data_IF_050735813032
#
_entry.id   IF_050735813032
#
_cell.length_a   1.000
_cell.length_b   1.000
_cell.length_c   1.000
_cell.angle_alpha   90.00
_cell.angle_beta   90.00
_cell.angle_gamma   90.00
#
_symmetry.space_group_name_H-M   'P 1'
#
loop_
_entity.id
_entity.type
_entity.pdbx_description
1 polymer ?
#
# COMPACT_ATOMS: atom_id res chain seq x y z
N UNK A 1 18.39 -13.13 -5.64
CA UNK A 1 19.64 -14.06 -4.56
C UNK A 1 21.05 -13.47 -4.34
N UNK A 2 22.06 -13.90 -5.41
CA UNK A 2 23.19 -13.60 -5.22
C UNK A 2 23.27 -12.06 -5.69
N UNK A 3 23.11 -11.27 -6.42
CA UNK A 3 23.27 -10.11 -5.83
C UNK A 3 22.53 -9.53 -4.86
N UNK A 4 21.63 -9.45 -4.12
CA UNK A 4 21.40 -9.13 -2.81
C UNK A 4 22.66 -9.35 -1.51
N UNK A 5 22.93 -10.93 -1.70
CA UNK A 5 23.78 -11.20 -0.89
C UNK A 5 25.37 -9.91 -1.16
N UNK A 6 25.51 -9.98 -2.62
CA UNK A 6 26.83 -9.45 -2.71
C UNK A 6 26.97 -7.73 -2.11
N UNK A 7 25.70 -7.65 -2.35
CA UNK A 7 25.45 -6.30 -1.29
C UNK A 7 25.77 -5.92 -0.34
N UNK A 8 25.48 -7.16 0.19
CA UNK A 8 26.12 -7.33 1.71
C UNK A 8 26.92 -7.60 1.84
N UNK A 9 28.08 -6.45 3.37
CA UNK A 9 29.23 -6.37 4.26
C UNK A 9 29.18 -7.64 4.97
N UNK A 10 30.47 -7.59 5.47
CA UNK A 10 30.64 -8.96 6.55
C UNK A 10 29.62 -8.51 8.08
N UNK A 11 29.68 -7.42 7.98
CA UNK A 11 28.45 -6.89 9.33
C UNK A 11 27.30 -7.04 9.31
N UNK A 12 26.81 -7.34 7.75
CA UNK A 12 25.69 -7.43 6.91
C UNK A 12 24.71 -5.95 7.15
N UNK A 13 25.31 -5.28 6.94
CA UNK A 13 24.94 -3.87 6.31
C UNK A 13 24.78 -4.31 4.79
N UNK A 14 23.67 -2.96 4.20
CA UNK A 14 23.53 -3.18 2.76
C UNK A 14 23.87 -1.90 2.26
N UNK A 15 25.18 -2.31 1.07
CA UNK A 15 25.93 -1.18 0.56
C UNK A 15 24.97 -1.09 -0.62
N UNK A 16 25.62 -0.12 -1.72
CA UNK A 16 24.73 0.27 -2.85
C UNK A 16 23.50 0.19 -3.06
N UNK A 17 22.52 1.04 -1.78
CA UNK A 17 21.27 1.18 -1.83
C UNK A 17 21.21 1.52 -2.52
N UNK A 18 21.23 3.11 -3.32
CA UNK A 18 20.99 3.33 -4.68
C UNK A 18 20.52 2.63 -5.77
N UNK A 19 21.58 1.29 -5.72
CA UNK A 19 21.57 0.74 -7.08
C UNK A 19 20.60 -1.00 -6.49
N UNK A 20 20.26 -1.05 -5.62
CA UNK A 20 19.58 -2.34 -4.86
C UNK A 20 18.04 -1.24 -5.07
N UNK A 21 17.52 -0.16 -4.75
CA UNK A 21 16.65 0.08 -4.80
C UNK A 21 15.86 0.69 -6.86
N UNK A 22 16.86 0.74 -7.40
CA UNK A 22 17.17 0.63 -9.13
C UNK A 22 16.91 -0.90 -9.33
N UNK A 23 17.47 -1.70 -8.50
CA UNK A 23 17.14 -3.13 -9.20
C UNK A 23 15.34 -3.52 -9.08
N UNK A 24 15.45 -3.03 -7.77
CA UNK A 24 13.84 -3.69 -7.16
C UNK A 24 12.72 -2.89 -7.63
N UNK A 25 13.10 -1.65 -8.40
CA UNK A 25 12.30 -0.75 -9.31
C UNK A 25 11.84 -1.56 -10.56
N UNK A 26 13.18 -1.86 -11.24
CA UNK A 26 12.98 -2.53 -12.64
C UNK A 26 12.43 -3.80 -12.59
N UNK A 27 12.93 -4.70 -11.40
CA UNK A 27 12.46 -6.14 -11.40
C UNK A 27 11.64 -6.51 -10.28
N UNK A 28 11.22 -5.62 -9.76
CA UNK A 28 10.71 -6.43 -8.32
C UNK A 28 11.63 -7.29 -7.04
N UNK A 29 11.43 -7.91 -6.54
CA UNK A 29 12.06 -9.02 -5.49
C UNK A 29 11.42 -10.68 -5.31
N UNK A 30 12.41 -11.24 -5.53
CA UNK A 30 12.35 -12.72 -6.33
C UNK A 30 11.49 -13.17 -4.83
N UNK A 31 10.65 -14.22 -4.80
CA UNK A 31 9.61 -14.68 -3.68
C UNK A 31 10.44 -14.73 -2.63
N UNK A 32 11.41 -15.50 -2.72
CA UNK A 32 12.63 -15.75 -1.31
C UNK A 32 13.56 -14.80 -0.67
N UNK A 33 13.71 -13.67 -1.02
CA UNK A 33 13.63 -12.47 -0.71
C UNK A 33 12.76 -11.13 0.25
N UNK A 34 11.54 -11.68 -0.20
CA UNK A 34 10.64 -10.39 -0.01
C UNK A 34 10.44 -10.43 1.64
N UNK A 35 10.39 -11.62 2.26
CA UNK A 35 10.47 -11.12 3.54
C UNK A 35 11.78 -10.52 4.46
N UNK A 36 12.98 -10.30 4.08
CA UNK A 36 14.02 -9.45 4.30
C UNK A 36 13.62 -8.31 3.41
N UNK A 37 13.88 -7.99 2.52
CA UNK A 37 13.70 -6.99 1.28
C UNK A 37 12.98 -6.05 2.29
N UNK A 38 11.83 -6.61 2.24
CA UNK A 38 10.44 -5.50 3.00
C UNK A 38 10.76 -5.32 3.86
N UNK A 39 11.24 -5.53 4.70
CA UNK A 39 11.62 -4.81 5.96
C UNK A 39 12.68 -3.64 5.99
N UNK A 40 13.39 -3.84 5.14
CA UNK A 40 14.17 -3.01 4.98
C UNK A 40 12.97 -1.46 3.66
N UNK A 41 12.72 -2.10 3.03
CA UNK A 41 11.53 -1.10 2.08
C UNK A 41 10.72 -0.27 3.33
N UNK A 42 10.10 -1.25 3.69
CA UNK A 42 9.02 -0.32 4.53
C UNK A 42 9.66 0.21 6.13
N UNK A 43 11.52 0.06 6.11
CA UNK A 43 11.53 1.00 6.69
C UNK A 43 12.02 0.58 8.60
N UNK A 44 11.14 -1.03 8.36
CA UNK A 44 11.77 -1.68 10.13
C UNK A 44 13.05 -1.51 10.10
N UNK A 45 14.04 -2.18 9.03
CA UNK A 45 15.61 -2.38 9.04
C UNK A 45 15.90 -0.99 8.74
N UNK A 46 16.85 -0.09 9.16
CA UNK A 46 17.46 0.66 8.78
C UNK A 46 18.68 0.04 7.88
N UNK A 47 18.85 0.45 6.46
CA UNK A 47 19.97 0.13 5.47
C UNK A 47 20.67 -0.24 5.97
N UNK A 48 21.36 0.62 6.61
CA UNK A 48 22.88 1.07 7.16
C UNK A 48 22.74 0.20 8.38
N UNK A 49 21.80 -0.54 8.43
CA UNK A 49 21.59 -1.36 10.28
C UNK A 49 22.80 -3.17 10.32
N UNK A 50 23.69 -2.90 10.85
CA UNK A 50 24.14 -4.56 10.81
C UNK A 50 23.16 -5.51 11.20
N UNK A 51 23.68 -6.66 10.87
CA UNK A 51 23.34 -8.40 11.90
C UNK A 51 22.41 -8.05 13.43
N UNK A 52 23.68 -7.51 14.30
CA UNK A 52 23.63 -7.38 15.74
C UNK A 52 22.64 -6.15 15.99
N UNK A 53 22.74 -5.07 15.28
CA UNK A 53 21.47 -4.17 15.88
C UNK A 53 20.47 -4.44 15.21
N UNK A 54 20.42 -5.57 14.06
CA UNK A 54 19.11 -5.99 13.55
C UNK A 54 18.19 -6.71 14.70
N UNK A 55 19.23 -7.78 15.30
CA UNK A 55 18.43 -8.62 16.23
C UNK A 55 18.26 -7.91 17.97
N UNK A 56 19.25 -6.93 18.08
CA UNK A 56 18.62 -5.63 19.04
C UNK A 56 17.38 -5.38 18.93
N UNK A 57 17.48 -4.33 17.74
CA UNK A 57 15.99 -3.92 17.17
C UNK A 57 15.10 -4.82 17.52
N UNK A 58 14.72 -5.91 16.87
CA UNK A 58 14.14 -6.56 17.11
C UNK A 58 13.35 -7.61 18.65
N UNK A 59 14.42 -7.42 19.23
CA UNK A 59 14.01 -7.97 20.59
C UNK A 59 13.58 -6.92 21.21
N UNK A 60 13.63 -5.54 21.04
CA UNK A 60 13.23 -4.61 21.27
C UNK A 60 11.64 -4.15 21.05
N UNK A 61 11.63 -4.44 19.85
CA UNK A 61 10.40 -4.07 19.21
C UNK A 61 9.03 -5.90 19.50
N UNK A 62 9.75 -6.59 19.87
CA UNK A 62 8.76 -7.73 20.18
C UNK A 62 8.83 -7.59 21.45
N UNK A 63 8.84 -6.85 22.48
CA UNK A 63 8.87 -7.01 23.56
C UNK A 63 7.60 -5.41 23.51
N UNK A 64 8.14 -4.22 22.86
CA UNK A 64 6.99 -3.21 22.79
C UNK A 64 5.80 -3.77 22.21
N UNK A 65 6.23 -4.70 21.15
CA UNK A 65 4.55 -5.48 20.62
C UNK A 65 3.77 -6.08 21.47
N UNK A 66 4.55 -6.86 22.22
CA UNK A 66 3.59 -7.50 23.11
C UNK A 66 2.98 -6.39 24.41
N UNK A 67 4.18 -5.58 25.20
CA UNK A 67 2.94 -4.77 25.89
C UNK A 67 1.88 -4.07 25.09
N UNK A 68 2.08 -3.78 24.14
CA UNK A 68 0.83 -2.85 23.42
C UNK A 68 -0.06 -3.56 23.49
N UNK A 69 -0.30 -5.77 23.13
CA UNK A 69 -0.83 -6.19 22.94
C UNK A 69 -1.53 -6.64 23.84
N UNK A 70 -0.95 -6.29 24.80
CA UNK A 70 -1.67 -6.76 26.07
C UNK A 70 -2.43 -6.00 26.99
N UNK A 71 -2.50 -4.60 26.63
CA UNK A 71 -3.37 -3.71 26.64
C UNK A 71 -4.45 -4.02 26.48
N UNK A 72 -4.81 -4.28 24.62
CA UNK A 72 -6.36 -4.86 24.52
C UNK A 72 -6.63 -5.90 24.54
N UNK A 73 -5.72 -7.04 25.18
CA UNK A 73 -6.34 -8.80 25.21
C UNK A 73 -6.58 -8.27 27.11
N UNK A 74 -5.88 -7.25 27.67
CA UNK A 74 -6.52 -7.39 29.36
C UNK A 74 -7.76 -6.76 29.14
N UNK A 75 -8.34 -6.31 28.63
CA UNK A 75 -9.54 -5.36 28.34
C UNK A 75 -10.69 -6.67 28.83
N UNK A 76 -11.03 -5.91 30.08
CA UNK A 76 -12.12 -7.66 30.42
C UNK A 76 -13.93 -7.08 30.25
N UNK A 77 -14.58 -7.82 29.68
CA UNK A 77 -15.93 -8.04 29.03
C UNK A 77 -16.87 -6.57 29.68
N UNK A 78 -16.47 -5.87 30.87
CA UNK A 78 -17.14 -4.79 31.99
C UNK A 78 -16.38 -3.57 31.47
N UNK A 79 -15.06 -3.89 30.85
CA UNK A 79 -14.32 -2.41 30.58
C UNK A 79 -14.55 -2.17 29.19
N UNK A 80 -14.98 -3.60 27.97
CA UNK A 80 -15.49 -3.42 27.13
C UNK A 80 -16.63 -2.29 26.94
N UNK A 81 -17.53 -3.20 27.61
CA UNK A 81 -18.94 -2.12 27.76
C UNK A 81 -18.82 -0.48 27.78
N UNK A 82 -17.92 -0.17 28.31
CA UNK A 82 -17.67 1.04 28.67
C UNK A 82 -16.76 2.04 28.02
N UNK A 83 -16.53 0.94 26.38
CA UNK A 83 -15.33 1.58 25.92
C UNK A 83 -16.01 1.48 24.04
N UNK A 84 -16.61 2.44 24.21
CA UNK A 84 -17.21 2.35 22.69
C UNK A 84 -16.12 2.17 21.79
N UNK A 85 -15.43 3.41 21.36
CA UNK A 85 -14.24 3.51 20.38
C UNK A 85 -13.89 1.94 20.42
N UNK A 86 -13.54 1.64 21.09
CA UNK A 86 -12.58 -0.01 21.69
C UNK A 86 -13.29 -1.03 20.68
N UNK A 87 -14.75 -0.74 21.76
CA UNK A 87 -15.85 -1.93 20.54
C UNK A 87 -15.93 -1.98 19.09
N UNK A 88 -16.14 -0.19 19.05
CA UNK A 88 -16.67 -0.27 17.59
C UNK A 88 -15.35 -0.68 16.55
N UNK A 89 -14.09 -0.27 16.91
CA UNK A 89 -12.71 -0.50 15.81
C UNK A 89 -13.20 -2.18 16.00
N UNK A 90 -13.06 -2.73 17.20
CA UNK A 90 -13.08 -4.36 17.29
C UNK A 90 -14.47 -5.06 16.10
N UNK A 91 -15.05 -4.28 16.20
CA UNK A 91 -16.27 -4.48 15.64
C UNK A 91 -16.23 -4.75 13.68
N UNK A 92 -15.60 -3.72 13.82
CA UNK A 92 -14.95 -2.95 11.91
C UNK A 92 -13.86 -4.28 11.88
N UNK A 93 -12.92 -4.59 12.80
CA UNK A 93 -12.11 -5.28 12.65
C UNK A 93 -12.68 -6.76 12.10
N UNK A 94 -13.18 -7.10 13.34
CA UNK A 94 -14.07 -8.38 12.57
C UNK A 94 -15.12 -8.83 11.66
N UNK A 95 -15.11 -7.83 11.20
CA UNK A 95 -16.03 -7.39 9.83
C UNK A 95 -15.06 -7.77 8.97
N UNK A 96 -14.12 -6.78 8.65
CA UNK A 96 -13.04 -7.00 7.38
C UNK A 96 -12.47 -8.34 7.41
N UNK A 97 -11.99 -8.80 8.78
CA UNK A 97 -11.04 -9.92 8.78
C UNK A 97 -11.62 -11.44 8.26
N UNK A 98 -13.18 -11.51 8.46
CA UNK A 98 -13.98 -12.53 8.29
C UNK A 98 -13.49 -12.84 6.78
N UNK A 99 -14.14 -11.37 6.16
CA UNK A 99 -14.08 -11.54 4.17
C UNK A 99 -12.51 -10.88 3.84
N UNK A 100 -11.43 -11.43 4.60
CA UNK A 100 -10.23 -10.87 3.99
C UNK A 100 -9.54 -12.24 3.26
N UNK A 101 -9.65 -12.09 1.59
CA UNK A 101 -8.56 -13.05 0.76
C UNK A 101 -9.12 -14.37 1.17
N UNK A 102 -10.00 -14.96 1.31
CA UNK A 102 -10.37 -16.54 1.57
C UNK A 102 -10.26 -17.14 0.59
N UNK A 103 -9.83 -17.13 -0.69
CA UNK A 103 -9.55 -17.52 -1.92
C UNK A 103 -7.99 -17.77 -2.11
N UNK A 104 -7.23 -17.19 -0.58
CA UNK A 104 -5.57 -17.32 -0.65
C UNK A 104 -5.55 -18.71 0.69
N UNK A 105 -4.76 -19.74 -0.09
CA UNK A 105 -4.34 -20.22 1.03
C UNK A 105 -4.26 -20.02 2.44
N UNK A 106 -3.12 -18.94 1.87
CA UNK A 106 -2.88 -18.23 4.02
C UNK A 106 -4.19 -17.83 4.65
N UNK A 107 -5.30 -17.59 4.16
CA UNK A 107 -6.26 -17.29 5.19
C UNK A 107 -7.58 -18.32 4.11
N UNK A 108 -7.47 -19.46 3.73
CA UNK A 108 -8.37 -20.41 3.54
C UNK A 108 -8.68 -20.98 4.40
N UNK A 109 -9.97 -21.62 4.85
CA UNK A 109 -10.55 -22.61 5.66
C UNK A 109 -11.37 -22.31 6.77
N UNK A 110 -11.73 -22.50 7.81
CA UNK A 110 -12.15 -22.54 9.32
C UNK A 110 -11.32 -22.47 10.53
N UNK A 111 -11.36 -21.59 10.97
CA UNK A 111 -10.29 -21.07 12.20
C UNK A 111 -8.91 -20.94 11.66
N UNK A 112 -8.75 -20.06 10.93
CA UNK A 112 -7.38 -19.99 9.83
C UNK A 112 -6.65 -19.24 10.62
N UNK A 113 -5.16 -19.56 11.29
CA UNK A 113 -4.87 -19.17 11.96
C UNK A 113 -4.29 -17.30 11.52
N UNK A 114 -4.00 -17.77 10.30
CA UNK A 114 -3.70 -16.20 9.20
C UNK A 114 -4.65 -15.20 9.40
N UNK A 115 -5.79 -15.18 9.60
CA UNK A 115 -7.07 -14.62 10.30
C UNK A 115 -6.64 -14.08 12.02
N UNK A 116 -6.61 -15.13 12.53
CA UNK A 116 -6.46 -14.95 13.70
C UNK A 116 -4.98 -13.82 14.48
N UNK A 117 -4.34 -13.92 13.17
CA UNK A 117 -3.15 -13.15 13.39
C UNK A 117 -3.43 -11.63 12.77
N UNK A 118 -3.72 -11.75 11.68
CA UNK A 118 -4.73 -10.71 10.97
C UNK A 118 -5.40 -9.59 12.15
N UNK A 119 -6.25 -10.27 13.02
CA UNK A 119 -7.08 -9.40 13.54
C UNK A 119 -6.14 -9.18 15.03
N UNK A 120 -4.83 -9.62 15.14
CA UNK A 120 -4.56 -9.64 16.65
C UNK A 120 -3.63 -8.37 16.38
N UNK A 121 -2.79 -8.28 14.90
CA UNK A 121 -2.17 -7.29 14.80
C UNK A 121 -3.00 -6.24 14.08
N UNK A 122 -4.24 -6.25 14.23
CA UNK A 122 -4.85 -5.11 13.35
C UNK A 122 -5.30 -4.20 14.93
N UNK A 123 -5.52 -5.29 16.12
CA UNK A 123 -6.09 -5.13 17.60
C UNK A 123 -5.05 -4.08 18.32
N UNK A 124 -3.70 -4.71 17.90
CA UNK A 124 -2.58 -4.27 18.60
C UNK A 124 -1.82 -2.89 17.81
N UNK A 125 -2.12 -2.95 16.59
CA UNK A 125 -2.25 -1.21 16.32
C UNK A 125 -3.21 -0.41 16.94
N UNK A 126 -4.18 -0.32 16.73
CA UNK A 126 -5.25 0.35 17.61
C UNK A 126 -4.73 0.89 18.74
N UNK A 127 -3.78 0.10 19.51
CA UNK A 127 -3.30 0.48 21.32
C UNK A 127 -2.19 1.03 20.63
N UNK A 128 -1.65 1.33 19.30
CA UNK A 128 -0.41 2.06 18.74
C UNK A 128 -0.70 3.42 18.47
N UNK A 129 -1.50 3.61 17.48
CA UNK A 129 -2.38 5.00 17.28
C UNK A 129 -4.07 4.77 17.63
N UNK A 130 -4.09 5.23 18.39
CA UNK A 130 -5.90 5.34 18.97
C UNK A 130 -6.39 6.03 18.93
N UNK A 131 -5.50 7.13 18.09
CA UNK A 131 -6.56 8.10 17.54
C UNK A 131 -7.09 8.11 16.05
N UNK A 132 -6.66 7.18 14.86
CA UNK A 132 -6.66 6.78 14.02
C UNK A 132 -7.53 5.20 14.20
N UNK A 133 -6.70 4.15 15.15
CA UNK A 133 -7.65 3.08 15.73
C UNK A 133 -7.82 1.99 14.11
N UNK A 134 -9.21 1.88 13.85
CA UNK A 134 -9.32 1.09 12.67
C UNK A 134 -10.24 1.47 11.91
N UNK A 135 -9.67 1.99 10.43
CA UNK A 135 -10.49 2.46 9.41
C UNK A 135 -10.49 1.02 8.25
N UNK A 136 -12.48 1.23 7.55
CA UNK A 136 -12.26 -0.16 6.62
C UNK A 136 -11.14 -0.15 5.84
N UNK A 137 -10.47 -1.27 5.49
CA UNK A 137 -9.24 -1.30 4.21
C UNK A 137 -7.71 -1.14 4.78
N UNK A 138 -7.87 -1.15 6.01
CA UNK A 138 -6.60 -1.08 7.08
C UNK A 138 -6.17 -2.91 6.60
N UNK A 139 -7.25 -3.67 7.01
CA UNK A 139 -6.86 -5.43 6.18
C UNK A 139 -6.05 -5.53 5.14
N UNK A 140 -6.74 -5.16 4.17
CA UNK A 140 -6.43 -5.14 2.61
C UNK A 140 -5.28 -4.48 2.59
N UNK A 141 -4.52 -3.39 3.33
CA UNK A 141 -3.54 -3.34 3.42
C UNK A 141 -2.30 -4.38 4.01
N UNK A 142 -2.90 -4.77 5.31
CA UNK A 142 -2.15 -5.50 5.98
C UNK A 142 -1.74 -7.01 5.66
N UNK A 143 -3.33 -7.70 4.68
CA UNK A 143 -2.92 -9.22 4.41
C UNK A 143 -1.65 -9.64 3.71
N UNK A 144 -0.94 -8.62 2.85
CA UNK A 144 0.01 -9.06 1.89
C UNK A 144 1.61 -9.16 2.88
N UNK A 145 1.19 -7.91 3.56
CA UNK A 145 2.79 -7.80 4.29
C UNK A 145 2.47 -9.32 5.74
N UNK A 146 1.02 -9.17 5.67
CA UNK A 146 1.40 -10.67 7.07
C UNK A 146 1.69 -12.05 6.11
N UNK A 147 1.31 -12.57 5.15
CA UNK A 147 1.50 -13.05 4.03
C UNK A 147 2.75 -13.15 3.81
N UNK A 148 3.93 -12.07 3.68
CA UNK A 148 5.42 -12.19 3.13
C UNK A 148 5.90 -12.54 4.65
N UNK A 149 6.00 -11.70 5.63
CA UNK A 149 6.31 -11.93 6.95
C UNK A 149 6.09 -12.96 8.06
N UNK A 150 5.27 -14.02 7.59
CA UNK A 150 4.72 -14.98 8.47
C UNK A 150 5.32 -14.95 10.17
N UNK A 151 5.00 -13.85 10.56
CA UNK A 151 5.73 -13.27 11.80
C UNK A 151 4.41 -12.59 11.83
N UNK A 152 4.28 -12.20 13.66
CA UNK A 152 3.25 -11.56 14.01
C UNK A 152 3.60 -9.82 14.33
N UNK A 153 4.93 -10.15 15.07
CA UNK A 153 5.49 -8.86 15.47
C UNK A 153 6.43 -7.92 13.84
N UNK A 154 6.87 -8.82 13.40
CA UNK A 154 7.44 -8.43 11.87
C UNK A 154 6.07 -7.35 11.20
N UNK A 155 5.57 -8.35 11.15
CA UNK A 155 4.18 -7.93 9.99
C UNK A 155 3.47 -6.87 10.70
N UNK A 156 3.46 -6.80 11.88
CA UNK A 156 2.99 -5.36 13.08
C UNK A 156 3.86 -4.03 12.79
N UNK A 157 5.36 -4.04 13.07
CA UNK A 157 6.05 -3.51 12.52
C UNK A 157 6.35 -2.66 10.74
N UNK A 158 6.06 -3.64 10.02
CA UNK A 158 5.94 -3.55 8.79
C UNK A 158 5.10 -2.59 8.33
N UNK A 159 3.47 -3.17 8.71
CA UNK A 159 2.41 -2.71 8.30
C UNK A 159 2.25 -0.91 9.57
N UNK A 160 3.32 -0.44 10.59
CA UNK A 160 3.13 0.61 11.00
C UNK A 160 3.68 1.52 10.23
N UNK A 161 4.75 1.24 9.75
CA UNK A 161 5.32 2.13 8.57
C UNK A 161 5.25 2.28 7.29
N UNK A 162 4.07 1.50 6.80
CA UNK A 162 3.07 1.58 5.84
C UNK A 162 1.96 2.56 6.35
N UNK A 163 1.65 2.45 7.34
CA UNK A 163 0.36 3.23 8.01
C UNK A 163 0.96 4.34 7.45
N UNK A 164 2.00 4.96 8.26
CA UNK A 164 2.82 6.17 8.68
C UNK A 164 2.69 7.14 7.01
N UNK A 165 2.98 6.10 6.04
CA UNK A 165 3.03 6.90 4.86
C UNK A 165 1.35 6.78 4.27
N UNK A 166 0.71 6.17 4.84
CA UNK A 166 -0.89 6.12 4.28
C UNK A 166 -1.73 7.30 5.24
N UNK A 167 -1.09 7.15 6.55
CA UNK A 167 -1.80 8.13 7.47
C UNK A 167 -2.70 8.98 7.36
N UNK A 168 -2.75 9.93 6.60
CA UNK A 168 -3.83 11.02 5.92
C UNK A 168 -5.04 10.50 4.97
N UNK A 169 -4.86 9.31 4.62
CA UNK A 169 -5.77 8.80 3.81
C UNK A 169 -6.66 8.26 4.38
N UNK A 170 -6.10 7.75 5.45
CA UNK A 170 -7.76 6.93 6.81
C UNK A 170 -7.93 8.31 8.18
N UNK A 171 -7.03 9.38 8.14
CA UNK A 171 -7.62 10.08 8.87
C UNK A 171 -9.40 10.46 9.18
N UNK A 172 -10.08 10.99 9.97
CA UNK A 172 -11.57 11.09 9.86
C UNK A 172 -12.12 12.25 8.75
N UNK A 173 -11.42 13.20 8.32
CA UNK A 173 -11.39 14.27 7.48
C UNK A 173 -10.41 13.59 5.95
N UNK A 174 -10.13 12.28 6.15
CA UNK A 174 -9.48 12.15 4.66
C UNK A 174 -8.82 12.77 4.08
N UNK A 175 -7.77 13.68 4.18
CA UNK A 175 -7.57 14.84 3.37
C UNK A 175 -6.58 13.91 2.54
N UNK A 176 -5.60 13.30 2.85
CA UNK A 176 -4.55 12.92 2.26
C UNK A 176 -5.55 12.16 0.37
N UNK A 177 -6.34 11.46 0.79
CA UNK A 177 -7.66 10.94 -0.32
C UNK A 177 -8.30 12.31 -1.36
N UNK A 178 -8.19 13.51 -0.72
CA UNK A 178 -8.92 14.48 -1.61
C UNK A 178 -7.39 15.20 -2.27
N UNK A 179 -6.40 15.32 -1.76
CA UNK A 179 -5.09 15.84 -1.99
C UNK A 179 -4.76 15.03 -2.91
N UNK A 180 -4.83 13.63 -2.85
CA UNK A 180 -4.25 12.75 -4.13
C UNK A 180 -5.28 12.79 -5.25
N UNK A 181 -6.63 12.53 -4.84
CA UNK A 181 -7.89 12.92 -6.07
C UNK A 181 -7.29 14.71 -7.11
N UNK A 182 -7.02 15.21 -6.25
CA UNK A 182 -6.88 16.74 -6.73
C UNK A 182 -5.33 16.55 -7.75
N UNK A 183 -4.25 16.19 -7.08
CA UNK A 183 -3.41 15.81 -7.48
C UNK A 183 -3.42 14.81 -8.96
N UNK A 184 -4.23 14.27 -9.24
CA UNK A 184 -4.42 12.90 -10.66
C UNK A 184 -5.08 13.86 -11.16
N UNK A 185 -6.22 14.49 -10.98
CA UNK A 185 -6.91 14.91 -11.67
C UNK A 185 -6.23 16.48 -12.20
N UNK A 186 -5.22 17.07 -11.88
CA UNK A 186 -4.38 18.01 -12.17
C UNK A 186 -3.34 17.12 -13.44
N UNK A 187 -2.85 15.85 -12.78
CA UNK A 187 -1.70 15.31 -13.78
C UNK A 187 -2.61 14.79 -15.27
N UNK A 188 -3.92 14.19 -15.17
CA UNK A 188 -4.76 13.95 -15.83
C UNK A 188 -4.82 15.02 -16.99
N UNK A 189 -5.01 15.94 -16.24
CA UNK A 189 -5.54 17.50 -17.25
C UNK A 189 -3.95 17.76 -18.20
N UNK A 190 -2.89 17.77 -17.36
CA UNK A 190 -1.65 18.04 -18.14
C UNK A 190 -1.45 16.51 -19.34
N UNK A 191 -1.61 15.68 -19.41
CA UNK A 191 -1.45 14.62 -19.84
C UNK A 191 -2.46 14.04 -20.89
N UNK A 192 -3.38 14.21 -20.59
CA UNK A 192 -4.49 14.46 -21.85
C UNK A 192 -5.67 15.32 -21.67
N UNK A 193 -5.70 16.21 -22.08
CA UNK A 193 -6.94 17.87 -21.98
C UNK A 193 -8.50 17.19 -21.85
N UNK A 194 -8.18 16.46 -23.44
CA UNK A 194 -9.35 16.21 -24.12
C UNK A 194 -9.77 14.99 -23.28
N UNK A 195 -9.47 14.05 -22.33
CA UNK A 195 -9.86 13.18 -21.78
C UNK A 195 -10.06 13.71 -20.50
N UNK A 196 -9.80 14.64 -20.20
CA UNK A 196 -9.68 15.22 -18.45
C UNK A 196 -10.98 16.08 -19.09
N UNK A 197 -11.66 17.08 -20.21
CA UNK A 197 -12.78 17.54 -20.19
C UNK A 197 -13.65 16.73 -20.13
N UNK A 198 -13.84 15.71 -21.22
CA UNK A 198 -14.46 14.63 -21.09
C UNK A 198 -15.08 13.91 -19.95
N UNK A 199 -14.55 13.83 -18.67
CA UNK A 199 -14.70 13.20 -17.42
C UNK A 199 -15.57 14.22 -16.42
N UNK A 200 -14.93 15.68 -16.45
CA UNK A 200 -15.43 16.77 -16.22
C UNK A 200 -16.83 17.19 -16.86
N UNK A 201 -17.14 16.74 -18.42
CA UNK A 201 -18.65 16.75 -18.87
C UNK A 201 -19.73 15.69 -18.52
N UNK A 202 -18.91 14.55 -17.75
CA UNK A 202 -19.58 13.70 -16.85
C UNK A 202 -19.93 13.55 -15.46
N UNK A 203 -19.70 14.47 -15.28
CA UNK A 203 -19.56 14.91 -13.60
C UNK A 203 -18.38 13.97 -12.82
N UNK A 204 -17.29 13.55 -13.59
CA UNK A 204 -16.54 12.66 -12.95
C UNK A 204 -15.14 13.05 -12.90
N UNK A 205 -15.22 14.47 -13.16
CA UNK A 205 -13.46 15.37 -12.59
C UNK A 205 -13.29 14.99 -11.24
N UNK A 206 -13.52 14.70 -10.77
CA UNK A 206 -12.96 14.03 -9.18
C UNK A 206 -12.74 13.08 -9.10
N UNK A 207 -12.91 12.51 -9.89
CA UNK A 207 -12.02 10.86 -9.87
C UNK A 207 -12.41 10.25 -8.98
N UNK A 208 -13.68 10.10 -7.82
CA UNK A 208 -13.80 8.88 -7.27
C UNK A 208 -14.63 8.06 -7.40
N UNK A 209 -13.79 7.25 -8.96
CA UNK A 209 -13.58 6.03 -9.34
C UNK A 209 -12.31 5.19 -9.40
N UNK A 210 -11.31 6.18 -8.99
CA UNK A 210 -10.11 6.05 -8.09
C UNK A 210 -10.32 5.88 -6.86
N UNK A 211 -11.31 6.23 -6.29
CA UNK A 211 -10.31 6.12 -4.61
C UNK A 211 -10.41 5.09 -4.30
N UNK A 212 -10.69 3.72 -4.20
CA UNK A 212 -10.15 2.46 -4.00
C UNK A 212 -8.88 2.16 -4.30
N UNK A 213 -8.66 2.41 -5.43
CA UNK A 213 -7.42 2.47 -6.24
C UNK A 213 -6.26 3.23 -4.67
N UNK A 214 -6.22 4.30 -4.76
CA UNK A 214 -5.25 5.14 -3.67
C UNK A 214 -5.50 4.66 -2.39
N UNK A 215 -6.83 4.55 -1.82
CA UNK A 215 -6.88 4.27 -0.75
C UNK A 215 -6.23 2.71 -0.39
N UNK A 216 -6.19 1.61 -0.98
CA UNK A 216 -5.97 0.59 -0.40
C UNK A 216 -4.86 0.02 -1.48
N UNK A 217 -4.19 1.28 -2.30
CA UNK A 217 -2.71 0.98 -3.01
C UNK A 217 -3.06 -0.26 -4.17
N UNK A 218 -4.06 -0.29 -4.83
CA UNK A 218 -4.64 -1.50 -5.66
C UNK A 218 -4.59 -2.58 -5.47
N UNK A 219 -4.48 -3.19 -4.48
CA UNK A 219 -4.98 -4.65 -3.66
C UNK A 219 -6.43 -5.06 -4.42
N UNK A 220 -7.32 -4.65 -4.44
CA UNK A 220 -8.76 -5.08 -5.25
C UNK A 220 -8.34 -5.62 -6.69
N UNK A 221 -7.26 -5.00 -7.24
CA UNK A 221 -7.62 -4.80 -8.39
C UNK A 221 -6.24 -5.62 -8.95
N UNK A 222 -5.61 -5.90 -8.39
CA UNK A 222 -4.04 -7.03 -8.77
C UNK A 222 -4.39 -8.29 -8.18
N UNK A 223 -4.27 -9.44 -8.60
CA UNK A 223 -3.56 -10.31 -8.72
C UNK A 223 -2.79 -10.29 -7.41
N UNK A 224 -2.94 -11.50 -6.53
CA UNK A 224 -1.93 -11.44 -4.72
C UNK A 224 -0.51 -11.24 -5.37
N UNK A 225 0.27 -12.32 -5.94
CA UNK A 225 1.25 -11.93 -6.80
C UNK A 225 2.11 -10.71 -7.00
N UNK A 226 0.78 -9.98 -8.24
CA UNK A 226 1.11 -8.56 -8.85
C UNK A 226 1.04 -7.62 -7.63
N UNK A 227 0.30 -7.49 -6.85
CA UNK A 227 0.46 -6.41 -5.59
C UNK A 227 1.45 -6.73 -5.18
N UNK A 228 1.97 -7.99 -4.31
CA UNK A 228 3.53 -7.61 -3.95
C UNK A 228 5.02 -7.40 -4.64
N UNK A 229 4.42 -7.32 -6.00
CA UNK A 229 5.79 -6.58 -6.86
C UNK A 229 5.18 -5.27 -7.13
N UNK A 230 3.77 -4.87 -7.06
CA UNK A 230 3.83 -3.25 -7.22
C UNK A 230 4.14 -2.42 -6.06
N UNK A 231 3.53 -2.82 -5.09
CA UNK A 231 4.35 -2.51 -3.82
C UNK A 231 5.74 -2.46 -3.43
N UNK A 232 6.59 -3.20 -3.64
CA UNK A 232 8.22 -3.27 -3.79
C UNK A 232 8.77 -2.03 -4.69
N UNK A 233 7.72 -2.05 -6.06
CA UNK A 233 8.57 -0.98 -6.69
C UNK A 233 8.00 0.14 -6.16
N UNK A 234 6.83 0.42 -5.56
CA UNK A 234 6.47 1.75 -5.03
C UNK A 234 7.07 2.30 -3.74
N UNK A 235 7.48 1.21 -3.01
CA UNK A 235 8.52 1.60 -1.81
C UNK A 235 9.91 1.71 -2.17
N UNK A 236 10.40 1.57 -3.17
CA UNK A 236 11.82 2.31 -3.52
C UNK A 236 11.83 3.85 -3.36
N UNK A 237 10.53 4.22 -3.75
CA UNK A 237 10.39 6.09 -3.82
C UNK A 237 10.67 6.24 -5.24
N UNK A 238 10.77 5.42 -6.28
CA UNK A 238 11.63 5.56 -7.52
C UNK A 238 10.19 5.54 -8.70
N UNK A 239 10.04 6.44 -9.69
CA UNK A 239 11.10 7.61 -9.78
C UNK A 239 11.27 8.86 -9.42
N UNK A 240 9.78 8.79 -8.76
CA UNK A 240 9.69 10.08 -8.02
C UNK A 240 8.20 9.94 -6.59
N UNK A 241 8.62 10.49 -6.09
CA UNK A 241 7.74 10.78 -4.70
C UNK A 241 6.19 10.13 -4.75
N UNK A 242 5.62 10.43 -5.81
CA UNK A 242 4.04 10.11 -5.66
C UNK A 242 3.87 9.08 -7.24
N UNK A 243 4.85 8.15 -7.24
CA UNK A 243 4.70 7.15 -8.05
C UNK A 243 3.03 6.45 -8.59
N UNK A 244 2.68 6.25 -7.28
CA UNK A 244 1.24 5.62 -7.24
C UNK A 244 0.21 6.49 -8.38
N UNK A 245 0.34 7.50 -8.19
CA UNK A 245 -0.53 8.87 -9.18
C UNK A 245 -0.39 8.14 -10.66
N UNK A 246 1.01 8.31 -10.93
CA UNK A 246 1.29 7.55 -12.29
C UNK A 246 0.61 6.30 -12.66
N UNK A 247 0.80 5.48 -11.75
CA UNK A 247 0.09 4.26 -12.08
C UNK A 247 -1.20 4.34 -12.44
N UNK A 248 -2.30 5.35 -11.59
CA UNK A 248 -3.63 5.49 -11.82
C UNK A 248 -3.52 6.34 -13.30
N UNK A 249 -2.80 7.60 -13.92
CA UNK A 249 -2.43 8.08 -15.00
C UNK A 249 -2.33 6.79 -16.11
N UNK A 250 -1.60 5.51 -16.02
CA UNK A 250 -1.19 4.55 -17.06
C UNK A 250 -2.35 3.83 -16.99
N UNK A 251 -3.09 3.39 -15.82
CA UNK A 251 -4.13 2.70 -16.22
C UNK A 251 -5.43 3.23 -16.84
N UNK A 252 -5.82 4.49 -16.61
CA UNK A 252 -6.35 5.49 -17.57
C UNK A 252 -6.74 5.43 -18.91
N UNK A 253 -5.21 5.95 -19.02
CA UNK A 253 -4.34 6.13 -20.24
C UNK A 253 -5.08 4.90 -21.19
N UNK A 254 -5.12 3.61 -20.58
CA UNK A 254 -5.18 2.35 -21.57
C UNK A 254 -7.13 2.16 -21.65
N UNK A 255 -7.60 2.96 -21.10
CA UNK A 255 -9.15 2.82 -20.92
C UNK A 255 -9.87 3.74 -21.74
N UNK A 256 -9.21 4.90 -22.06
CA UNK A 256 -9.80 6.56 -22.39
C UNK A 256 -10.29 6.10 -23.25
N UNK A 257 -9.79 5.14 -24.70
CA UNK A 257 -10.57 5.15 -25.50
C UNK A 257 -12.25 4.24 -25.69
N UNK A 258 -12.13 3.50 -25.07
CA UNK A 258 -13.40 2.88 -24.79
C UNK A 258 -14.65 3.76 -23.55
N UNK A 259 -13.85 4.45 -22.85
CA UNK A 259 -14.75 5.15 -22.27
C UNK A 259 -15.19 6.28 -23.35
N UNK A 260 -14.41 7.07 -23.77
CA UNK A 260 -14.88 7.87 -24.15
C UNK A 260 -15.46 7.43 -25.75
N UNK A 261 -15.03 6.45 -26.69
CA UNK A 261 -16.17 5.74 -27.88
C UNK A 261 -17.60 5.43 -27.65
N UNK A 262 -17.23 4.88 -26.18
CA UNK A 262 -18.88 4.04 -25.83
C UNK A 262 -19.56 5.34 -25.18
N UNK A 263 -19.04 6.43 -25.08
CA UNK A 263 -19.93 7.94 -24.10
C UNK A 263 -20.31 7.03 -22.34
N UNK A 264 -19.55 6.62 -21.83
CA UNK A 264 -19.74 5.75 -20.21
C UNK A 264 -19.54 7.12 -19.84
N UNK A 265 -21.06 7.29 -18.67
CA UNK A 265 -21.14 8.29 -18.10
C UNK A 265 -20.42 7.61 -16.35
N UNK A 266 -20.75 8.24 -15.63
CA UNK A 266 -19.72 7.77 -14.04
C UNK A 266 -20.08 6.71 -13.57
N UNK A 267 -21.15 5.87 -13.92
CA UNK A 267 -21.67 4.55 -13.68
C UNK A 267 -20.58 3.17 -14.19
N UNK A 268 -21.01 3.47 -15.76
CA UNK A 268 -20.01 3.10 -16.34
C UNK A 268 -18.39 2.63 -16.08
N UNK A 269 -18.41 4.27 -16.26
CA UNK A 269 -16.66 4.25 -15.78
C UNK A 269 -16.20 3.54 -14.44
N UNK A 270 -17.38 3.71 -13.24
CA UNK A 270 -16.91 2.89 -12.18
C UNK A 270 -16.66 1.25 -12.31
N UNK A 271 -18.04 0.85 -13.24
CA UNK A 271 -18.15 -0.47 -13.09
C UNK A 271 -16.56 -0.57 -14.24
N UNK A 272 -15.72 -0.27 -14.98
CA UNK A 272 -15.31 -0.42 -16.07
C UNK A 272 -13.65 -0.93 -15.29
N UNK A 273 -13.45 0.75 -14.73
CA UNK A 273 -12.63 0.76 -13.68
C UNK A 273 -12.54 -0.35 -12.46
N UNK A 274 -13.55 -0.89 -12.17
CA UNK A 274 -13.94 -2.41 -10.93
C UNK A 274 -13.27 -4.02 -11.97
N UNK A 275 -13.50 -3.73 -12.95
CA UNK A 275 -13.86 -5.03 -13.78
C UNK A 275 -12.08 -5.45 -14.71
N UNK A 276 -11.69 -3.94 -15.11
CA UNK A 276 -10.12 -3.80 -15.95
C UNK A 276 -9.10 -4.67 -15.49
N UNK A 277 -8.83 -4.64 -14.29
CA UNK A 277 -7.85 -5.07 -12.97
C UNK A 277 -6.99 -6.25 -13.30
N UNK A 278 -7.85 -7.32 -13.77
CA UNK A 278 -7.68 -8.35 -13.89
C UNK A 278 -6.51 -8.87 -15.34
N UNK A 279 -7.32 -7.70 -16.28
CA UNK A 279 -6.40 -8.13 -17.75
C UNK A 279 -5.17 -7.55 -18.28
N UNK A 280 -5.06 -6.36 -17.66
CA UNK A 280 -3.81 -5.47 -17.50
C UNK A 280 -2.57 -5.43 -17.00
N UNK A 281 -1.80 -7.27 -17.29
CA UNK A 281 -0.87 -7.97 -17.12
C UNK A 281 0.41 -6.92 -18.10
N UNK A 282 0.64 -5.97 -18.94
CA UNK A 282 1.15 -5.40 -19.68
C UNK A 282 1.77 -4.06 -18.63
N UNK A 283 1.12 -3.85 -17.81
CA UNK A 283 0.94 -2.49 -16.91
C UNK A 283 2.56 -2.28 -16.26
N UNK A 284 2.93 -3.35 -15.77
CA UNK A 284 4.55 -3.11 -15.27
C UNK A 284 5.70 -2.97 -16.58
N UNK A 285 5.60 -3.29 -17.98
CA UNK A 285 6.45 -3.26 -19.04
C UNK A 285 5.74 -1.73 -19.60
N UNK A 286 4.61 -1.34 -19.87
CA UNK A 286 4.28 0.19 -20.19
C UNK A 286 3.88 1.27 -19.01
N UNK A 287 3.98 0.45 -17.84
CA UNK A 287 4.47 1.99 -16.92
C UNK A 287 5.83 2.31 -17.18
N UNK A 288 6.99 0.52 -16.97
CA UNK A 288 7.98 1.43 -17.13
C UNK A 288 8.76 2.11 -18.49
N UNK A 289 8.04 2.32 -19.21
CA UNK A 289 8.17 2.33 -20.80
C UNK A 289 7.01 4.17 -20.97
N UNK A 290 6.08 4.20 -20.84
CA UNK A 290 5.03 5.61 -21.27
C UNK A 290 5.62 6.71 -20.09
N UNK A 291 5.71 5.65 -18.77
CA UNK A 291 6.63 6.93 -18.00
C UNK A 291 7.63 6.91 -18.21
N UNK A 292 8.77 6.34 -18.80
CA UNK A 292 9.86 6.97 -19.03
C UNK A 292 9.59 7.52 -20.49
N UNK A 293 8.80 7.49 -21.57
CA UNK A 293 8.31 8.00 -22.58
C UNK A 293 7.80 9.50 -22.34
N UNK A 294 7.04 9.84 -21.59
CA UNK A 294 6.15 10.99 -21.45
C UNK A 294 6.93 11.55 -20.41
N UNK A 295 7.12 11.05 -19.22
CA UNK A 295 8.33 12.09 -18.32
C UNK A 295 9.32 12.79 -19.12
N UNK A 296 10.14 12.36 -20.20
CA UNK A 296 10.91 13.40 -20.75
C UNK A 296 10.36 14.67 -20.93
N UNK A 297 8.97 14.72 -20.82
CA UNK A 297 8.25 16.08 -20.60
C UNK A 297 8.01 16.77 -19.48
N UNK A 298 7.98 15.65 -18.60
CA UNK A 298 7.02 15.72 -16.77
C UNK A 298 8.09 15.82 -15.89
N UNK A 299 9.24 15.55 -16.31
CA UNK A 299 10.40 15.55 -15.32
C UNK A 299 10.72 16.92 -14.40
N UNK A 300 10.18 17.75 -14.71
CA UNK A 300 10.17 19.51 -14.78
C UNK A 300 9.00 20.08 -13.74
N UNK A 301 7.84 19.34 -13.90
CA UNK A 301 6.68 19.86 -13.33
C UNK A 301 6.68 18.91 -11.62
N UNK A 302 6.91 17.96 -11.82
CA UNK A 302 6.64 16.97 -10.21
C UNK A 302 7.39 17.11 -9.37
N UNK A 303 8.72 18.45 -9.49
CA UNK A 303 9.75 19.07 -8.56
C UNK A 303 8.85 20.37 -7.93
N UNK A 304 7.99 21.31 -8.93
CA UNK A 304 7.65 22.22 -8.70
C UNK A 304 6.53 22.18 -7.95
N UNK A 305 5.97 21.79 -7.51
CA UNK A 305 4.01 21.19 -6.61
C UNK A 305 4.51 20.95 -5.37
N UNK A 306 5.91 20.59 -4.64
CA UNK A 306 5.93 20.39 -3.54
C UNK A 306 6.83 21.71 -2.61
N UNK A 307 6.16 22.63 -1.86
CA UNK A 307 6.35 23.70 -1.26
C UNK A 307 7.13 22.45 -0.23
N UNK A 308 8.47 22.64 0.07
CA UNK A 308 9.77 22.11 1.04
C UNK A 308 8.45 22.74 2.50
N UNK A 309 8.33 22.10 3.31
CA UNK A 309 7.85 22.51 4.90
C UNK A 309 8.49 21.22 5.56
#
# INVERSE_FOLDING_TARGET
AEEWNTNMDPEGRMRNISHLKQTIFKGGLCHVLRKEGWKFLLGYFPWESTLEERRSLTRRKTDEYFRMKLQWKSVSEEQEKHNSMFRDHRSLIEKDVNRTDRTNTFYEGQDNPGLILLHDVLMTYCMYDFDLGYVQGMSDLLSPILYVMEDEVDAFWCFVSFMDQMHQNFEEQMQGMKTQLIQLSTLLRLLDLSFWNYLVAQDSGHLYFCFRWLLIRFKRELSFPDVLRLWEVMWTGLPCQNFHLLVCCAILDSEKHQIMEEQYGFNEILKVCVLLCFACMCVFTCICLCVSARLVGVNIILNMTCPTS
#
